data_IF_309128461585
#
_entry.id   IF_309128461585
#
_cell.length_a   1.000
_cell.length_b   1.000
_cell.length_c   1.000
_cell.angle_alpha   90.00
_cell.angle_beta   90.00
_cell.angle_gamma   90.00
#
_symmetry.space_group_name_H-M   'P 1'
#
loop_
_entity.id
_entity.type
_entity.pdbx_description
1 polymer ?
#
# COMPACT_ATOMS: atom_id res chain seq x y z
N UNK A 1 -22.16 -27.80 -30.32
CA UNK A 1 -22.73 -27.89 -29.03
C UNK A 1 -23.35 -26.84 -28.46
N UNK A 2 -24.57 -26.73 -28.07
CA UNK A 2 -25.19 -25.68 -27.38
C UNK A 2 -25.62 -25.66 -26.11
N UNK A 3 -24.18 -25.79 -25.60
CA UNK A 3 -24.39 -25.66 -23.94
C UNK A 3 -24.38 -23.92 -23.72
N UNK A 4 -25.64 -23.71 -22.80
CA UNK A 4 -25.88 -22.74 -22.53
C UNK A 4 -24.96 -22.02 -21.87
N UNK A 5 -24.74 -20.71 -21.73
CA UNK A 5 -23.39 -20.45 -21.17
C UNK A 5 -24.42 -19.39 -19.84
N UNK A 6 -23.46 -19.41 -18.75
CA UNK A 6 -23.92 -19.21 -17.78
C UNK A 6 -23.48 -18.13 -17.62
N UNK A 7 -24.26 -17.27 -16.48
CA UNK A 7 -23.92 -15.87 -16.16
C UNK A 7 -22.42 -15.97 -15.42
N UNK A 8 -22.02 -14.94 -15.33
CA UNK A 8 -20.60 -14.52 -14.40
C UNK A 8 -20.88 -14.43 -13.33
N UNK A 9 -21.72 -13.98 -12.52
CA UNK A 9 -22.35 -14.10 -11.03
C UNK A 9 -21.94 -15.61 -10.77
N UNK A 10 -22.64 -16.22 -11.48
CA UNK A 10 -22.57 -18.20 -11.43
C UNK A 10 -20.67 -18.37 -10.99
N UNK A 11 -19.97 -17.98 -11.69
CA UNK A 11 -18.84 -18.21 -11.21
C UNK A 11 -18.15 -17.18 -10.46
N UNK A 12 -18.21 -16.33 -10.47
CA UNK A 12 -17.83 -15.18 -9.25
C UNK A 12 -18.23 -15.86 -7.76
N UNK A 13 -19.23 -16.21 -7.52
CA UNK A 13 -19.92 -16.55 -6.45
C UNK A 13 -19.57 -17.72 -6.25
N UNK A 14 -19.41 -19.25 -7.14
CA UNK A 14 -18.58 -20.40 -6.88
C UNK A 14 -17.05 -20.17 -6.61
N UNK A 15 -16.65 -19.05 -6.89
CA UNK A 15 -14.79 -18.94 -6.72
C UNK A 15 -14.63 -18.23 -5.79
N UNK A 16 -15.82 -17.33 -5.15
CA UNK A 16 -15.48 -16.76 -3.61
C UNK A 16 -15.97 -17.90 -3.06
N UNK A 17 -17.29 -18.80 -2.99
CA UNK A 17 -16.83 -19.89 -1.66
C UNK A 17 -15.77 -20.52 -1.90
N UNK A 18 -15.24 -21.39 -2.80
CA UNK A 18 -13.75 -21.92 -3.15
C UNK A 18 -12.72 -21.24 -2.84
N UNK A 19 -12.18 -19.56 -2.77
CA UNK A 19 -11.30 -19.54 -2.36
C UNK A 19 -11.29 -19.34 -0.87
N UNK A 20 -12.02 -18.78 -0.07
CA UNK A 20 -12.57 -19.03 1.31
C UNK A 20 -12.33 -20.35 1.85
N UNK A 21 -12.86 -21.73 1.20
CA UNK A 21 -12.58 -22.97 1.08
C UNK A 21 -11.39 -23.21 1.36
N UNK A 22 -10.03 -22.84 0.29
CA UNK A 22 -8.87 -23.43 0.00
C UNK A 22 -8.21 -22.81 0.06
N UNK A 23 -7.94 -21.23 0.08
CA UNK A 23 -7.05 -20.63 0.22
C UNK A 23 -6.33 -20.44 1.75
N UNK A 24 -5.33 -20.84 2.22
CA UNK A 24 -5.45 -20.63 3.64
C UNK A 24 -4.81 -19.53 4.74
N UNK A 25 -5.24 -18.99 5.18
CA UNK A 25 -4.47 -17.39 5.93
C UNK A 25 -3.63 -18.12 6.63
N UNK A 26 -2.03 -17.12 6.59
CA UNK A 26 -1.22 -17.37 7.80
C UNK A 26 -1.74 -15.94 8.96
N UNK A 27 -2.52 -16.77 9.63
CA UNK A 27 -2.40 -15.63 11.23
C UNK A 27 -1.65 -15.37 11.67
N UNK A 28 -0.82 -13.87 11.40
CA UNK A 28 0.05 -13.06 12.24
C UNK A 28 -0.27 -11.74 13.18
N UNK A 29 0.59 -11.65 14.12
CA UNK A 29 0.65 -10.33 14.70
C UNK A 29 0.63 -9.49 14.04
N UNK A 30 0.18 -8.28 14.76
CA UNK A 30 0.37 -6.68 13.85
C UNK A 30 1.57 -6.32 13.36
N UNK A 31 2.64 -6.49 14.36
CA UNK A 31 4.37 -6.70 14.34
C UNK A 31 4.54 -7.31 13.26
N UNK A 32 4.46 -8.94 13.70
CA UNK A 32 4.92 -9.73 12.66
C UNK A 32 4.52 -9.21 11.05
N UNK A 33 3.51 -8.93 11.00
CA UNK A 33 2.81 -8.51 9.24
C UNK A 33 3.44 -6.98 9.07
N UNK A 34 3.42 -6.27 9.69
CA UNK A 34 4.30 -5.37 9.23
C UNK A 34 5.59 -5.33 9.00
N UNK A 35 6.24 -6.30 9.66
CA UNK A 35 7.76 -6.73 8.94
C UNK A 35 7.84 -7.05 7.69
N UNK A 36 6.68 -8.10 7.40
CA UNK A 36 6.68 -8.86 6.27
C UNK A 36 6.34 -7.89 5.62
N UNK A 37 5.44 -7.09 5.68
CA UNK A 37 5.12 -5.47 4.55
C UNK A 37 6.28 -5.17 4.01
N UNK A 38 7.45 -4.75 5.26
CA UNK A 38 8.47 -3.93 4.93
C UNK A 38 9.31 -4.73 4.08
N UNK A 39 9.57 -6.01 4.47
CA UNK A 39 10.10 -7.43 3.58
C UNK A 39 9.65 -7.04 2.04
N UNK A 40 8.65 -7.11 2.33
CA UNK A 40 8.09 -6.97 0.30
C UNK A 40 8.08 -6.13 -0.30
N UNK A 41 8.06 -4.69 0.35
CA UNK A 41 8.53 -3.36 -0.28
C UNK A 41 9.84 -3.40 -0.35
N UNK A 42 10.90 -3.89 0.31
CA UNK A 42 12.13 -3.90 0.44
C UNK A 42 12.18 -5.03 -1.23
N UNK A 43 11.67 -6.19 -0.84
CA UNK A 43 11.63 -7.28 -2.19
C UNK A 43 11.32 -6.87 -3.51
N UNK A 44 10.75 -5.46 -3.67
CA UNK A 44 10.14 -4.83 -4.70
C UNK A 44 10.23 -3.54 -5.05
N UNK A 45 11.74 -3.47 -4.44
CA UNK A 45 12.83 -2.72 -4.40
C UNK A 45 11.76 -0.96 -4.11
N UNK A 46 11.17 -0.99 -3.40
CA UNK A 46 10.53 0.23 -2.85
C UNK A 46 11.40 0.69 -2.17
N UNK A 47 12.13 0.99 -1.57
CA UNK A 47 13.00 1.11 -0.74
C UNK A 47 13.41 2.80 -0.89
N UNK A 48 14.00 3.84 0.07
CA UNK A 48 14.26 5.15 -0.50
C UNK A 48 15.35 5.70 0.76
N UNK A 49 16.36 4.87 0.56
CA UNK A 49 17.11 4.89 2.19
C UNK A 49 15.97 5.01 3.63
N UNK A 50 16.40 5.93 4.30
CA UNK A 50 16.07 6.10 5.55
C UNK A 50 14.08 6.85 5.21
N UNK A 51 13.93 7.26 4.20
CA UNK A 51 12.73 7.75 3.43
C UNK A 51 11.68 6.48 3.30
N UNK A 52 10.24 6.74 3.83
CA UNK A 52 9.22 5.59 3.81
C UNK A 52 8.77 5.22 4.91
N UNK A 53 7.41 5.47 5.22
CA UNK A 53 7.01 5.00 6.14
C UNK A 53 6.15 4.02 6.56
N UNK A 54 5.86 3.08 7.20
CA UNK A 54 4.64 2.49 7.24
C UNK A 54 3.58 2.46 8.77
N UNK A 55 2.19 2.60 8.83
CA UNK A 55 1.54 2.47 10.03
C UNK A 55 0.82 1.64 10.18
N UNK A 56 0.10 1.26 11.09
CA UNK A 56 -1.35 0.13 11.40
C UNK A 56 -1.92 0.83 12.81
N UNK A 57 -3.19 1.32 12.99
CA UNK A 57 -3.84 1.56 14.00
C UNK A 57 -3.24 0.82 15.29
N UNK A 58 -3.10 0.72 16.43
CA UNK A 58 -2.83 0.51 17.80
C UNK A 58 -4.28 -0.34 18.05
N UNK A 59 -4.58 -1.42 18.80
CA UNK A 59 -5.14 -1.56 19.82
C UNK A 59 -6.22 -0.71 20.89
N UNK A 60 -5.24 0.37 21.09
CA UNK A 60 -4.71 1.16 22.09
C UNK A 60 -5.05 2.58 21.91
N UNK A 61 -6.59 2.92 21.91
CA UNK A 61 -7.26 4.18 20.81
C UNK A 61 -6.59 5.65 21.27
N UNK A 62 -6.09 5.72 19.87
CA UNK A 62 -5.33 6.90 19.48
C UNK A 62 -4.22 6.75 19.64
N UNK A 63 -3.75 5.74 19.32
CA UNK A 63 -1.98 5.13 19.17
C UNK A 63 -1.93 4.14 18.03
N UNK A 64 -1.20 4.28 17.17
CA UNK A 64 -0.49 3.94 16.10
C UNK A 64 0.64 2.81 16.33
N UNK A 65 0.66 1.73 15.28
CA UNK A 65 2.16 1.01 15.40
C UNK A 65 3.11 1.53 14.38
N UNK A 66 4.23 1.86 14.12
CA UNK A 66 4.95 2.35 13.13
C UNK A 66 6.44 2.14 12.83
N UNK A 67 7.20 1.59 12.50
CA UNK A 67 8.85 1.42 12.04
C UNK A 67 9.59 2.69 13.35
N UNK A 68 10.43 2.25 13.90
CA UNK A 68 11.44 2.99 14.39
C UNK A 68 12.41 3.73 13.10
N UNK A 69 12.43 5.17 13.15
CA UNK A 69 13.37 5.62 12.60
C UNK A 69 14.70 5.25 13.02
N UNK A 70 15.75 5.16 11.44
CA UNK A 70 16.83 4.95 11.23
C UNK A 70 17.32 3.65 10.90
N UNK A 71 15.63 2.55 10.13
CA UNK A 71 16.13 1.22 9.69
C UNK A 71 15.30 1.44 8.17
N UNK A 72 16.86 0.59 7.63
CA UNK A 72 15.58 0.30 6.55
C UNK A 72 14.22 -0.93 6.18
N UNK A 73 13.50 -0.84 4.91
CA UNK A 73 12.47 -1.78 5.39
C UNK A 73 12.98 -3.13 4.94
N UNK A 74 14.08 -3.60 4.63
CA UNK A 74 14.63 -4.38 4.50
C UNK A 74 15.49 -5.27 6.52
N UNK A 75 15.57 -4.73 7.18
CA UNK A 75 15.97 -4.40 8.28
C UNK A 75 15.24 -4.76 9.27
N UNK A 76 13.48 -4.59 9.31
CA UNK A 76 12.80 -4.21 10.02
C UNK A 76 12.60 -5.82 10.34
N UNK A 77 12.50 -5.80 11.70
CA UNK A 77 12.12 -6.98 12.38
C UNK A 77 10.49 -6.37 13.43
N UNK A 78 9.75 -7.76 13.89
CA UNK A 78 8.61 -7.49 14.72
C UNK A 78 9.29 -6.37 16.23
N UNK A 79 10.23 -6.43 16.71
CA UNK A 79 11.00 -6.09 17.91
C UNK A 79 11.06 -4.69 17.49
N UNK A 80 11.29 -4.52 16.10
CA UNK A 80 11.53 -2.89 15.54
C UNK A 80 10.15 -1.72 15.36
N UNK A 81 9.10 -2.33 15.49
CA UNK A 81 7.91 -1.67 15.58
C UNK A 81 7.41 -0.70 17.14
N UNK A 82 7.29 0.35 17.01
CA UNK A 82 6.72 1.19 18.40
C UNK A 82 5.74 1.42 17.70
N UNK A 83 5.06 1.74 19.27
CA UNK A 83 3.89 2.25 19.13
C UNK A 83 3.48 3.88 19.75
N UNK A 84 3.20 4.96 18.83
CA UNK A 84 3.06 6.04 18.84
C UNK A 84 2.00 6.98 19.27
N UNK A 85 1.93 8.24 20.04
CA UNK A 85 0.14 8.66 20.02
C UNK A 85 -0.05 9.87 18.81
N UNK A 86 -0.25 10.80 19.23
CA UNK A 86 -1.18 11.82 18.00
C UNK A 86 -0.10 12.66 17.70
N UNK A 87 0.96 12.76 18.74
CA UNK A 87 2.08 14.47 18.53
C UNK A 87 3.70 12.58 17.94
N UNK A 88 3.28 12.10 17.62
CA UNK A 88 4.33 10.92 17.55
C UNK A 88 5.13 10.76 18.74
N UNK A 89 4.62 10.20 20.22
CA UNK A 89 5.62 10.56 21.34
C UNK A 89 5.57 8.57 21.32
N UNK A 90 6.82 7.68 21.83
CA UNK A 90 6.72 6.65 21.79
C UNK A 90 5.92 6.64 22.97
N UNK A 91 5.15 5.49 23.00
CA UNK A 91 4.21 4.74 24.04
C UNK A 91 5.04 3.40 24.70
N UNK A 92 5.03 2.82 23.56
CA UNK A 92 5.89 1.68 24.09
C UNK A 92 7.26 1.10 22.50
N UNK A 93 7.84 0.15 23.27
CA UNK A 93 9.12 0.02 21.99
C UNK A 93 10.44 0.93 22.73
N UNK A 94 10.99 0.87 21.65
CA UNK A 94 12.30 2.23 21.97
C UNK A 94 12.48 2.57 20.36
N UNK A 95 12.89 4.08 20.94
CA UNK A 95 13.65 4.79 19.57
C UNK A 95 12.22 5.84 19.54
N UNK A 96 12.62 6.26 18.01
CA UNK A 96 11.44 7.96 17.73
C UNK A 96 10.74 7.06 16.36
N UNK A 97 9.40 7.64 15.84
CA UNK A 97 9.22 7.94 14.65
C UNK A 97 9.65 8.32 14.03
N UNK A 98 9.37 7.85 12.58
CA UNK A 98 9.62 9.23 11.16
C UNK A 98 9.04 10.56 11.45
N UNK A 99 9.74 11.69 11.52
CA UNK A 99 8.78 12.77 11.44
C UNK A 99 7.42 12.72 10.81
N UNK A 100 7.77 12.48 9.62
CA UNK A 100 7.17 12.50 8.52
C UNK A 100 5.61 10.85 8.53
N UNK A 101 5.82 10.34 9.72
CA UNK A 101 4.45 9.84 10.18
C UNK A 101 3.38 10.67 10.08
N UNK A 102 3.96 11.93 10.76
CA UNK A 102 2.47 12.65 11.07
C UNK A 102 1.54 12.72 10.43
N UNK A 103 1.87 13.14 8.80
CA UNK A 103 0.64 13.34 7.75
C UNK A 103 -0.37 11.72 7.65
N UNK A 104 0.28 10.48 8.09
CA UNK A 104 -0.39 9.20 8.48
C UNK A 104 -1.25 9.51 8.91
N UNK A 105 -1.42 10.04 10.51
CA UNK A 105 -2.43 10.29 11.65
C UNK A 105 -3.66 11.47 10.73
N UNK A 106 -3.32 12.40 10.26
CA UNK A 106 -4.49 13.04 9.61
C UNK A 106 -5.03 12.08 8.59
N UNK A 107 -4.62 11.54 7.91
CA UNK A 107 -5.21 10.36 6.70
C UNK A 107 -6.43 9.41 8.00
N UNK A 108 -5.94 9.08 8.63
CA UNK A 108 -6.40 8.03 10.19
C UNK A 108 -7.68 9.07 10.47
N UNK A 109 -7.64 10.54 11.14
CA UNK A 109 -8.32 11.01 11.52
C UNK A 109 -9.80 11.17 10.53
N UNK A 110 -9.10 11.53 9.27
CA UNK A 110 -10.45 11.74 7.87
C UNK A 110 -10.82 10.41 7.94
N UNK A 111 -10.30 9.16 7.77
CA UNK A 111 -11.12 8.03 7.31
C UNK A 111 -10.63 6.82 8.47
N UNK A 112 -11.62 6.72 9.45
CA UNK A 112 -11.95 5.84 10.53
C UNK A 112 -12.20 4.46 9.99
N UNK A 113 -12.30 4.62 8.77
CA UNK A 113 -12.11 3.27 7.65
C UNK A 113 -10.73 2.30 7.44
N UNK A 114 -9.78 3.44 7.40
CA UNK A 114 -8.20 3.00 6.95
C UNK A 114 -7.87 2.56 8.61
N UNK A 115 -7.08 1.25 8.61
CA UNK A 115 -6.50 0.89 9.42
C UNK A 115 -4.93 0.94 8.96
N UNK A 116 -4.52 1.23 7.86
CA UNK A 116 -2.91 0.93 7.50
C UNK A 116 -2.45 1.49 6.27
N UNK A 117 -1.29 2.35 6.55
CA UNK A 117 -1.32 3.47 5.92
C UNK A 117 0.41 3.00 5.19
N UNK A 118 0.84 2.98 3.86
CA UNK A 118 2.12 2.92 3.56
C UNK A 118 2.47 4.20 2.71
N UNK A 119 3.53 4.60 3.09
CA UNK A 119 4.04 5.84 1.94
C UNK A 119 5.33 5.33 1.40
N UNK A 120 5.60 5.58 0.32
CA UNK A 120 7.28 5.30 -0.39
C UNK A 120 7.84 6.47 -1.34
N UNK A 121 9.00 6.28 -1.47
CA UNK A 121 9.46 6.80 -2.67
C UNK A 121 10.26 5.66 -3.64
N UNK A 122 9.19 4.73 -3.96
CA UNK A 122 9.82 3.90 -5.06
C UNK A 122 9.71 4.44 -6.79
N UNK A 123 10.87 3.65 -7.00
CA UNK A 123 11.77 4.64 -8.18
C UNK A 123 10.47 4.54 -9.42
N UNK A 124 9.19 3.89 -9.96
CA UNK A 124 8.59 4.33 -11.04
C UNK A 124 7.22 4.76 -10.76
N UNK A 125 6.90 5.08 -9.20
CA UNK A 125 5.78 6.00 -9.10
C UNK A 125 6.48 7.50 -8.69
N UNK A 126 7.79 7.43 -8.23
CA UNK A 126 8.24 8.83 -8.46
C UNK A 126 8.66 9.06 -9.94
N UNK A 127 8.72 8.73 -10.99
CA UNK A 127 9.10 8.84 -12.04
C UNK A 127 7.42 9.69 -12.52
N UNK A 128 6.40 9.37 -12.23
CA UNK A 128 4.99 9.74 -12.55
C UNK A 128 4.80 10.82 -11.46
N UNK A 129 5.64 11.06 -10.44
CA UNK A 129 5.22 12.31 -9.09
C UNK A 129 6.16 13.17 -10.01
N UNK A 130 7.44 13.20 -10.42
CA UNK A 130 8.87 13.75 -10.83
C UNK A 130 7.75 14.40 -12.23
N UNK A 131 7.37 13.97 -12.90
CA UNK A 131 6.78 14.00 -14.27
C UNK A 131 5.16 14.86 -14.13
N UNK A 132 4.53 15.14 -12.89
CA UNK A 132 3.30 15.27 -12.65
C UNK A 132 2.15 14.89 -13.06
N UNK A 133 2.47 13.07 -13.57
CA UNK A 133 1.27 12.40 -14.35
C UNK A 133 0.52 11.98 -13.19
N UNK A 134 -1.04 11.83 -13.32
CA UNK A 134 -1.45 10.77 -12.68
C UNK A 134 -1.10 9.44 -13.23
N UNK A 135 -1.64 8.59 -12.12
CA UNK A 135 -1.96 7.00 -12.55
C UNK A 135 -2.80 6.69 -13.85
N UNK A 136 -2.54 5.89 -14.52
CA UNK A 136 -3.58 5.02 -16.05
C UNK A 136 -3.92 3.99 -15.76
N UNK A 137 -5.14 3.54 -15.09
CA UNK A 137 -5.28 2.11 -15.43
C UNK A 137 -5.03 1.84 -16.92
N UNK A 138 -3.95 1.20 -17.62
CA UNK A 138 -4.51 0.55 -19.09
C UNK A 138 -4.08 -1.12 -18.67
N UNK A 139 -4.24 -1.92 -17.81
CA UNK A 139 -3.62 -3.11 -17.69
C UNK A 139 -5.00 -4.09 -16.85
N UNK A 140 -5.56 -5.15 -16.68
CA UNK A 140 -6.41 -5.48 -16.06
C UNK A 140 -5.77 -5.72 -14.74
N UNK A 141 -4.58 -6.51 -14.25
CA UNK A 141 -4.53 -6.64 -13.29
C UNK A 141 -3.97 -5.55 -11.88
N UNK A 142 -4.01 -4.40 -12.68
CA UNK A 142 -3.67 -3.06 -12.33
C UNK A 142 -5.01 -2.39 -11.99
N UNK A 143 -5.78 -3.13 -12.18
CA UNK A 143 -7.92 -2.12 -11.65
C UNK A 143 -8.25 -2.12 -10.47
N UNK A 144 -7.28 -2.86 -9.53
CA UNK A 144 -7.12 -2.47 -8.11
C UNK A 144 -7.15 -0.79 -7.61
N UNK A 145 -6.48 -0.08 -8.49
CA UNK A 145 -6.41 1.02 -8.33
C UNK A 145 -7.35 2.18 -9.57
N UNK A 146 -8.41 1.12 -9.84
CA UNK A 146 -8.97 1.89 -11.01
C UNK A 146 -10.14 3.31 -9.83
N UNK A 147 -9.83 4.39 -10.75
CA UNK A 147 -10.67 5.33 -9.98
C UNK A 147 -10.58 5.47 -8.02
N UNK A 148 -9.16 4.63 -7.47
CA UNK A 148 -9.03 4.74 -6.60
C UNK A 148 -7.55 5.41 -6.30
N UNK A 149 -7.28 5.63 -7.28
CA UNK A 149 -5.76 6.45 -6.99
C UNK A 149 -6.02 7.69 -7.60
N UNK A 150 -5.38 8.98 -6.43
CA UNK A 150 -6.01 10.12 -6.05
C UNK A 150 -4.19 11.20 -7.40
N UNK A 151 -4.40 11.80 -7.11
CA UNK A 151 -3.39 13.12 -7.56
C UNK A 151 -3.18 14.38 -7.39
N UNK A 152 -2.55 14.70 -6.18
CA UNK A 152 -2.24 15.73 -5.88
C UNK A 152 -0.66 16.76 -6.79
N UNK A 153 -1.59 17.66 -7.41
CA UNK A 153 -0.36 18.29 -8.27
C UNK A 153 0.26 19.51 -7.71
N UNK A 154 -0.15 19.49 -6.45
CA UNK A 154 0.53 20.65 -5.75
C UNK A 154 1.54 20.14 -4.43
N UNK A 155 2.90 19.86 -4.67
CA UNK A 155 3.92 19.63 -2.98
C UNK A 155 3.62 20.83 -1.84
N UNK A 156 2.77 19.93 -0.87
CA UNK A 156 2.64 20.64 0.11
C UNK A 156 4.21 20.96 0.73
N UNK A 157 4.87 20.45 0.19
CA UNK A 157 6.58 20.01 1.46
C UNK A 157 6.65 19.21 2.23
N UNK A 158 7.92 19.10 2.43
CA UNK A 158 8.05 17.94 3.38
C UNK A 158 6.62 17.55 4.68
N UNK A 159 6.49 16.67 4.62
CA UNK A 159 5.17 16.70 5.68
C UNK A 159 5.27 16.22 7.24
N UNK A 160 5.82 17.08 7.95
CA UNK A 160 6.12 16.83 9.05
C UNK A 160 5.34 17.93 10.32
N UNK A 161 4.56 18.77 9.56
CA UNK A 161 3.36 19.45 10.31
C UNK A 161 2.35 19.01 9.74
N UNK A 162 0.86 19.98 10.19
CA UNK A 162 -0.02 19.53 10.73
C UNK A 162 -0.67 19.89 9.05
N UNK A 163 -0.39 21.38 8.38
CA UNK A 163 -0.91 21.72 6.88
C UNK A 163 -0.58 21.31 6.23
N UNK A 164 0.43 20.14 5.58
CA UNK A 164 0.60 19.01 5.00
C UNK A 164 -0.37 18.00 5.23
N UNK A 165 -0.46 17.80 6.30
CA UNK A 165 -1.32 15.94 6.92
C UNK A 165 -2.86 16.55 6.61
N UNK A 166 -3.15 17.90 6.23
CA UNK A 166 -4.76 18.86 5.88
C UNK A 166 -5.06 18.29 4.35
N UNK A 167 -3.69 18.75 3.58
CA UNK A 167 -3.45 19.15 2.25
C UNK A 167 -4.14 17.36 1.60
N UNK A 168 -3.06 16.72 1.92
CA UNK A 168 -2.80 15.31 1.50
C UNK A 168 -4.25 14.37 1.95
N UNK A 169 -4.66 14.61 3.07
CA UNK A 169 -5.79 13.78 3.39
C UNK A 169 -6.67 14.46 2.84
N UNK A 170 -7.09 15.80 2.38
CA UNK A 170 -8.59 15.90 1.18
C UNK A 170 -8.24 15.84 0.14
N UNK A 171 -6.81 15.41 -0.29
CA UNK A 171 -6.64 15.73 -1.69
C UNK A 171 -6.50 13.89 -2.36
N UNK A 172 -6.67 13.01 -0.59
CA UNK A 172 -7.15 11.54 -0.87
C UNK A 172 -8.18 11.38 -1.06
N UNK A 173 -9.17 11.98 -0.26
CA UNK A 173 -10.69 11.46 -0.16
C UNK A 173 -11.02 10.70 -0.04
N UNK A 174 -12.09 10.02 -0.25
CA UNK A 174 -12.82 8.34 0.03
C UNK A 174 -11.20 7.27 -0.73
N UNK A 175 -9.94 7.97 -1.87
CA UNK A 175 -9.77 6.76 -2.21
C UNK A 175 -8.61 6.42 -1.56
N UNK A 176 -7.59 5.00 -1.99
CA UNK A 176 -6.98 4.40 -1.35
C UNK A 176 -5.42 4.28 -1.52
N UNK A 177 -5.64 5.38 -2.51
CA UNK A 177 -4.34 5.61 -3.20
C UNK A 177 -3.74 6.46 -3.44
N UNK A 178 -3.04 7.64 -3.44
CA UNK A 178 -3.00 9.10 -4.08
C UNK A 178 -1.07 9.15 -4.38
N UNK A 179 -1.04 9.73 -5.48
CA UNK A 179 0.52 10.23 -6.35
C UNK A 179 0.35 11.60 -5.88
N UNK A 180 1.81 11.99 -5.16
CA UNK A 180 2.28 13.21 -4.78
C UNK A 180 2.96 13.67 -5.95
N UNK A 181 2.83 15.16 -6.15
CA UNK A 181 3.73 15.65 -7.38
C UNK A 181 4.90 16.18 -6.88
N UNK A 182 5.87 16.05 -7.09
CA UNK A 182 7.05 16.25 -6.58
C UNK A 182 7.87 15.02 -5.25
N UNK A 183 6.84 14.61 -4.98
CA UNK A 183 7.27 13.43 -3.45
C UNK A 183 7.26 12.26 -3.73
N UNK A 184 6.30 11.17 -4.11
CA UNK A 184 5.99 9.98 -3.69
C UNK A 184 4.96 9.36 -4.58
N UNK A 185 4.09 8.34 -3.31
CA UNK A 185 2.90 7.86 -3.21
C UNK A 185 2.14 7.35 -1.81
N UNK A 186 1.07 7.40 -1.52
CA UNK A 186 0.86 6.46 -0.64
C UNK A 186 -0.45 5.71 -1.10
N UNK A 187 -0.68 4.77 0.05
CA UNK A 187 -1.82 3.96 -0.44
C UNK A 187 -2.09 3.61 1.34
N UNK A 188 -3.44 3.57 1.72
CA UNK A 188 -4.30 3.54 2.60
C UNK A 188 -4.91 2.14 2.47
N UNK A 189 -5.26 1.47 3.41
CA UNK A 189 -5.84 0.07 3.51
C UNK A 189 -6.97 -0.24 4.85
N UNK A 190 -7.65 -0.84 4.62
CA UNK A 190 -8.39 -1.23 5.73
C UNK A 190 -7.88 -2.44 6.82
N UNK A 191 -6.39 -3.10 5.80
CA UNK A 191 -4.91 -3.82 6.77
C UNK A 191 -3.86 -3.67 6.41
N UNK A 192 -3.00 -4.02 7.20
CA UNK A 192 -1.79 -3.73 6.39
C UNK A 192 -1.45 -4.55 5.31
N UNK A 193 -1.83 -5.82 5.08
CA UNK A 193 -2.02 -6.95 3.75
C UNK A 193 -2.47 -6.02 2.43
N UNK A 194 -3.94 -5.35 2.47
CA UNK A 194 -4.23 -4.71 1.39
C UNK A 194 -3.28 -3.40 1.20
N UNK A 195 -3.07 -2.40 2.19
CA UNK A 195 -2.07 -1.33 1.51
C UNK A 195 -0.55 -1.79 1.26
N UNK A 196 -0.68 -2.92 1.60
CA UNK A 196 0.92 -3.49 1.07
C UNK A 196 0.33 -4.01 -0.59
N UNK A 197 -0.36 -4.91 -0.74
CA UNK A 197 -1.06 -5.08 -2.14
C UNK A 197 -1.31 -3.79 -2.91
N UNK A 198 -1.98 -2.87 -2.34
CA UNK A 198 -1.60 -1.17 -2.91
C UNK A 198 -0.70 -1.38 -3.67
N UNK A 199 0.90 -1.12 -2.46
CA UNK A 199 1.33 -0.41 -2.52
C UNK A 199 2.48 -0.86 -4.24
N UNK A 200 2.40 -2.23 -3.72
CA UNK A 200 3.13 -3.20 -5.01
C UNK A 200 2.27 -3.04 -6.13
N UNK A 201 1.44 -2.94 -6.42
CA UNK A 201 0.26 -3.02 -7.34
C UNK A 201 0.76 -1.79 -8.16
N UNK A 202 0.64 -0.44 -7.26
CA UNK A 202 0.75 0.92 -7.93
C UNK A 202 2.22 1.49 -8.50
N UNK A 203 3.41 0.69 -7.78
CA UNK A 203 4.39 0.49 -8.66
C UNK A 203 4.75 0.18 -9.82
N UNK A 204 3.99 -1.32 -9.81
CA UNK A 204 3.78 -1.96 -11.28
C UNK A 204 2.88 -1.33 -12.10
N UNK A 205 1.72 -0.58 -11.80
CA UNK A 205 1.19 0.46 -12.74
C UNK A 205 1.87 1.27 -13.46
N UNK A 206 2.81 2.30 -12.15
CA UNK A 206 3.82 3.31 -12.92
C UNK A 206 5.05 2.26 -13.55
N UNK A 207 4.96 1.25 -13.72
CA UNK A 207 6.39 1.12 -14.12
C UNK A 207 5.62 0.43 -15.65
N UNK A 208 4.60 0.13 -16.06
CA UNK A 208 3.92 -0.47 -17.02
C UNK A 208 3.61 1.02 -17.54
N UNK A 209 2.79 1.64 -17.51
CA UNK A 209 2.50 3.38 -17.62
C UNK A 209 4.07 3.47 -18.20
N UNK A 210 5.06 4.06 -17.50
CA UNK A 210 6.32 4.90 -17.79
C UNK A 210 6.41 3.56 -19.17
N UNK A 211 6.56 2.79 -19.17
CA UNK A 211 7.33 1.82 -20.06
C UNK A 211 6.82 1.65 -21.94
N UNK A 212 5.37 1.57 -21.32
CA UNK A 212 4.58 1.32 -22.11
C UNK A 212 4.16 2.88 -23.70
N UNK A 213 4.03 3.75 -22.68
CA UNK A 213 4.27 5.07 -22.89
C UNK A 213 5.35 5.24 -23.62
N UNK A 214 7.16 5.02 -23.56
CA UNK A 214 8.22 5.13 -24.04
C UNK A 214 8.10 4.77 -25.16
N UNK A 215 7.34 3.37 -24.98
CA UNK A 215 7.61 2.26 -26.54
C UNK A 215 6.63 2.39 -27.37
N UNK A 216 4.73 3.16 -27.35
CA UNK A 216 4.25 2.56 -28.25
C UNK A 216 3.31 4.25 -28.11
N UNK A 217 3.39 5.40 -27.14
CA UNK A 217 3.17 6.70 -27.09
C UNK A 217 1.58 6.64 -26.20
N UNK A 218 0.54 7.21 -26.30
CA UNK A 218 -0.22 7.33 -25.42
C UNK A 218 -1.35 5.81 -24.97
N UNK A 219 -1.67 5.72 -24.01
CA UNK A 219 -2.43 4.70 -23.12
C UNK A 219 -4.03 4.85 -23.35
N UNK A 220 -4.30 3.48 -23.72
CA UNK A 220 -5.85 3.43 -23.94
C UNK A 220 -6.09 2.50 -22.37
N UNK A 221 -6.80 3.30 -21.44
CA UNK A 221 -7.38 2.84 -20.29
C UNK A 221 -7.55 1.60 -20.73
N UNK A 222 -8.40 0.55 -19.65
CA UNK A 222 -9.03 -0.40 -19.54
C UNK A 222 -10.95 0.37 -19.36
N UNK A 223 -11.69 -0.21 -20.19
CA UNK A 223 -13.09 0.33 -20.11
C UNK A 223 -13.46 0.16 -18.67
N UNK A 224 -14.32 1.73 -17.97
CA UNK A 224 -14.86 1.70 -16.93
C UNK A 224 -15.45 0.67 -16.23
N UNK A 225 -16.36 -0.25 -17.15
CA UNK A 225 -17.36 -1.47 -16.49
C UNK A 225 -16.67 -2.73 -15.88
N UNK A 226 -15.99 -2.82 -16.96
CA UNK A 226 -15.00 -3.93 -16.80
C UNK A 226 -13.66 -3.47 -15.59
N UNK A 227 -13.54 -2.78 -15.51
CA UNK A 227 -12.57 -2.14 -14.56
C UNK A 227 -12.85 -1.97 -13.42
N UNK A 228 -14.46 -1.68 -12.87
CA UNK A 228 -14.69 -1.53 -12.12
C UNK A 228 -15.15 -3.04 -11.22
N UNK A 229 -15.27 -4.25 -12.19
CA UNK A 229 -15.74 -5.38 -11.99
C UNK A 229 -14.32 -6.02 -11.50
N UNK A 230 -13.40 -5.52 -12.41
CA UNK A 230 -12.11 -6.55 -12.01
C UNK A 230 -11.21 -5.72 -10.87
N UNK A 231 -11.95 -4.61 -10.63
CA UNK A 231 -11.31 -4.12 -8.79
C UNK A 231 -11.71 -4.19 -7.99
N UNK A 232 -13.24 -4.67 -7.95
CA UNK A 232 -13.86 -5.40 -6.94
C UNK A 232 -13.03 -6.61 -6.58
N UNK A 233 -13.37 -7.99 -7.38
CA UNK A 233 -12.85 -9.28 -7.48
C UNK A 233 -11.48 -8.71 -7.27
N UNK A 234 -10.60 -8.31 -7.26
CA UNK A 234 -9.25 -8.82 -6.94
C UNK A 234 -8.70 -8.03 -5.83
N UNK A 235 -9.52 -7.29 -5.42
CA UNK A 235 -9.65 -7.29 -3.82
C UNK A 235 -10.22 -7.25 -2.87
N UNK A 236 -11.03 -8.90 -3.43
CA UNK A 236 -11.57 -9.63 -2.28
C UNK A 236 -10.16 -9.98 -1.39
N UNK A 237 -10.82 -10.02 0.14
CA UNK A 237 -9.73 -10.27 1.42
C UNK A 237 -9.50 -11.59 0.96
N UNK A 238 -9.48 -12.61 0.48
CA UNK A 238 -9.13 -14.02 -0.32
C UNK A 238 -8.34 -13.87 -0.78
N UNK A 239 -8.24 -12.79 -2.06
CA UNK A 239 -6.90 -12.58 -2.85
C UNK A 239 -5.95 -12.30 -2.16
N UNK A 240 -6.31 -10.60 -2.11
CA UNK A 240 -4.83 -9.74 -1.00
C UNK A 240 -4.73 -10.41 -0.07
N UNK A 241 -5.14 -11.68 0.76
CA UNK A 241 -4.48 -12.18 2.01
C UNK A 241 -3.85 -13.92 1.08
N UNK A 242 -4.02 -14.10 0.31
CA UNK A 242 -3.39 -15.11 -0.34
C UNK A 242 -1.85 -14.42 -1.07
N UNK A 243 -1.87 -13.44 -1.69
CA UNK A 243 -0.71 -12.97 -2.28
C UNK A 243 -0.02 -12.28 -1.22
N UNK A 244 -0.74 -12.05 -0.24
CA UNK A 244 0.74 -11.17 0.82
C UNK A 244 1.10 -12.70 1.57
N UNK A 245 0.42 -13.66 1.64
CA UNK A 245 1.23 -14.05 2.12
C UNK A 245 2.30 -15.28 1.25
N UNK A 246 2.14 -15.37 -0.20
CA UNK A 246 2.74 -15.35 -1.55
C UNK A 246 4.48 -14.73 -1.63
N UNK A 247 4.04 -12.90 -1.06
CA UNK A 247 4.52 -12.51 -1.27
C UNK A 247 5.72 -12.43 0.24
N UNK A 248 5.21 -13.12 1.64
CA UNK A 248 5.82 -13.24 2.43
C UNK A 248 6.49 -14.12 2.75
N UNK A 249 6.50 -15.50 1.19
CA UNK A 249 7.37 -16.87 1.43
C UNK A 249 8.30 -16.41 0.45
N UNK A 250 8.45 -15.23 -0.61
CA UNK A 250 9.36 -14.43 -1.17
C UNK A 250 10.15 -13.78 -0.77
N UNK A 251 9.80 -13.03 1.14
CA UNK A 251 10.87 -12.59 1.74
C UNK A 251 11.85 -13.58 1.98
N UNK A 252 11.83 -15.17 1.97
CA UNK A 252 12.89 -15.76 3.09
C UNK A 252 14.35 -15.92 1.64
N UNK A 253 15.21 -15.16 2.47
CA UNK A 253 16.18 -14.64 1.73
C UNK A 253 16.79 -13.17 1.58
N UNK A 254 16.03 -12.49 2.20
CA UNK A 254 16.48 -11.51 2.54
C UNK A 254 16.70 -11.67 3.86
N UNK A 255 17.78 -11.44 4.37
CA UNK A 255 18.67 -11.59 5.13
C UNK A 255 18.47 -11.04 6.44
N UNK A 256 17.86 -11.74 7.61
CA UNK A 256 17.78 -10.96 8.80
C UNK A 256 19.58 -10.86 8.94
N UNK A 257 20.30 -9.85 9.44
CA UNK A 257 21.15 -9.83 10.17
C UNK A 257 20.80 -10.37 11.25
N UNK A 258 20.91 -11.70 11.60
CA UNK A 258 21.06 -12.15 12.84
C UNK A 258 21.75 -11.20 13.62
N UNK A 259 20.85 -10.52 14.80
CA UNK A 259 21.47 -10.10 15.74
C UNK A 259 22.66 -11.41 16.42
N UNK A 260 23.86 -11.01 16.10
CA UNK A 260 25.10 -11.44 17.16
C UNK A 260 24.68 -10.58 18.38
N UNK A 261 24.19 -11.34 19.37
CA UNK A 261 24.22 -10.26 20.81
C UNK A 261 25.32 -10.27 21.11
#
# INVERSE_FOLDING_TARGET
>A
MDTPLRDKSYFDERATKEMASHLQHVQRDTRETMAFACRILAMTEQEAGLAGQISVRSERPGAYWTLRFGLGFDEATPEDFIEVDRDLNTLSGQGMANPATRFHLWVYEARPDVNSIIHTHSPWATVLATARQPLVISQMDMTPLHNDCAFLGEWPGVPIADQEGVIISKALGDKRAIILAHHGYLTAGQSCQEATYLSVYLERAARLQVRAQAAFGPLTPVDDTLAAEAHDYLLKPSIVNATFDYWSRQTQGIAPLTKTR
#
